data_IF_158412365770
#
_entry.id   IF_158412365770
#
_cell.length_a   1.000
_cell.length_b   1.000
_cell.length_c   1.000
_cell.angle_alpha   90.00
_cell.angle_beta   90.00
_cell.angle_gamma   90.00
#
_symmetry.space_group_name_H-M   'P 1'
#
loop_
_entity.id
_entity.type
_entity.pdbx_description
1 polymer ?
#
# COMPACT_ATOMS: atom_id res chain seq x y z
N UNK A 1 -14.57 10.00 -15.84
CA UNK A 1 -15.34 9.06 -15.21
C UNK A 1 -14.54 7.63 -14.73
N UNK A 2 -14.65 7.76 -13.35
CA UNK A 2 -14.11 6.57 -12.59
C UNK A 2 -15.34 5.67 -12.48
N UNK A 3 -16.43 6.56 -12.17
CA UNK A 3 -17.56 5.48 -11.46
C UNK A 3 -18.44 4.15 -12.75
N UNK A 4 -17.60 4.23 -13.89
CA UNK A 4 -18.46 3.47 -14.78
C UNK A 4 -18.41 1.58 -14.54
N UNK A 5 -16.73 1.70 -13.41
CA UNK A 5 -16.66 0.32 -13.72
C UNK A 5 -16.50 -0.04 -11.96
N UNK A 6 -16.99 0.71 -11.01
CA UNK A 6 -17.07 0.61 -9.24
C UNK A 6 -18.07 0.69 -8.95
N UNK A 7 -19.02 -0.66 -9.19
CA UNK A 7 -20.36 -0.76 -8.98
C UNK A 7 -20.39 -1.01 -7.00
N UNK A 8 -19.29 -1.13 -6.45
CA UNK A 8 -19.83 -1.66 -4.80
C UNK A 8 -20.14 -0.38 -4.19
N UNK A 9 -21.06 -0.04 -3.86
CA UNK A 9 -21.59 1.04 -2.13
C UNK A 9 -20.87 1.11 -1.35
N UNK A 10 -20.38 0.31 -0.97
CA UNK A 10 -18.94 0.15 0.29
C UNK A 10 -17.65 0.28 -0.58
N UNK A 11 -17.33 0.44 -1.29
CA UNK A 11 -16.01 0.85 -1.67
C UNK A 11 -16.02 2.22 -1.97
N UNK A 12 -14.92 3.09 -1.51
CA UNK A 12 -13.82 4.57 -1.65
C UNK A 12 -12.98 4.25 -2.36
N UNK A 13 -12.93 4.99 -3.69
CA UNK A 13 -11.81 4.67 -4.35
C UNK A 13 -10.73 6.08 -4.18
N UNK A 14 -10.02 6.42 -3.50
CA UNK A 14 -8.89 7.50 -3.47
C UNK A 14 -7.77 7.32 -4.48
N UNK A 15 -7.40 8.66 -5.14
CA UNK A 15 -6.22 9.04 -6.25
C UNK A 15 -5.57 10.22 -5.23
N UNK A 16 -4.81 9.69 -4.44
CA UNK A 16 -3.54 10.15 -3.74
C UNK A 16 -2.17 9.31 -3.75
N UNK A 17 -1.06 10.05 -3.43
CA UNK A 17 0.16 9.51 -3.08
C UNK A 17 0.10 9.03 -1.86
N UNK A 18 0.69 7.76 -1.39
CA UNK A 18 0.82 6.89 -0.64
C UNK A 18 1.07 7.63 0.59
N UNK A 19 2.99 8.15 0.59
CA UNK A 19 3.10 8.55 1.79
C UNK A 19 2.50 10.09 2.23
N UNK A 20 2.19 10.84 1.34
CA UNK A 20 0.96 11.81 2.16
C UNK A 20 -0.52 11.41 2.52
N UNK A 21 -1.25 10.34 1.90
CA UNK A 21 -2.18 10.13 2.36
C UNK A 21 -2.09 9.27 3.83
N UNK A 22 -1.01 8.09 4.19
CA UNK A 22 -0.80 7.76 5.65
C UNK A 22 -0.82 8.87 6.58
N UNK A 23 -0.03 10.29 6.28
CA UNK A 23 0.05 11.31 7.29
C UNK A 23 -1.63 11.62 7.92
N UNK A 24 -2.42 11.29 6.73
CA UNK A 24 -3.73 11.68 7.34
C UNK A 24 -4.68 10.87 7.84
N UNK A 25 -4.03 9.63 7.69
CA UNK A 25 -4.85 8.52 7.13
C UNK A 25 -5.54 7.96 8.99
N UNK A 26 -7.19 8.10 9.32
CA UNK A 26 -7.40 7.60 10.59
C UNK A 26 -7.13 5.68 10.74
N UNK A 27 -7.13 5.56 11.67
CA UNK A 27 -6.66 4.09 11.72
C UNK A 27 -7.53 2.96 11.30
N UNK A 28 -7.34 1.53 10.67
CA UNK A 28 -7.82 0.56 10.29
C UNK A 28 -8.06 -0.48 10.79
N UNK A 29 -8.78 -1.46 10.67
CA UNK A 29 -8.61 -2.90 11.08
C UNK A 29 -7.65 -3.60 10.86
N UNK A 30 -7.75 -3.69 9.53
CA UNK A 30 -6.69 -4.00 8.26
C UNK A 30 -6.17 -3.29 7.15
N UNK A 31 -5.13 -3.91 7.05
CA UNK A 31 -4.40 -2.87 5.98
C UNK A 31 -4.03 -4.24 5.35
N UNK A 32 -3.84 -3.69 3.86
CA UNK A 32 -3.45 -4.83 2.64
C UNK A 32 -2.70 -3.71 1.62
N UNK A 33 -1.61 -4.32 1.59
CA UNK A 33 -0.41 -3.68 0.41
C UNK A 33 -0.21 -4.93 -0.54
N UNK A 34 -0.47 -4.69 -1.84
CA UNK A 34 -0.07 -5.75 -2.72
C UNK A 34 0.75 -5.05 -3.73
N UNK A 35 1.84 -5.45 -3.85
CA UNK A 35 3.32 -4.97 -5.08
C UNK A 35 2.80 -3.30 -4.83
N UNK A 36 3.32 -2.84 -4.15
CA UNK A 36 3.24 -1.41 -3.45
C UNK A 36 4.37 -0.92 -2.95
N UNK A 37 4.63 -1.52 -1.62
CA UNK A 37 5.37 -0.83 -0.58
C UNK A 37 6.82 -1.13 -0.90
N UNK A 38 7.24 -1.85 -1.78
CA UNK A 38 8.80 -2.57 -2.21
C UNK A 38 9.12 -1.58 -3.21
N UNK A 39 7.91 -0.56 -3.82
CA UNK A 39 8.59 -0.03 -4.87
C UNK A 39 8.26 1.45 -4.70
N UNK A 40 8.29 1.99 -3.19
CA UNK A 40 8.19 3.17 -2.58
C UNK A 40 9.80 3.21 -1.15
N UNK A 41 10.41 4.49 -2.04
CA UNK A 41 11.77 4.42 -1.40
C UNK A 41 11.56 4.08 0.60
N UNK A 42 12.23 3.59 1.27
CA UNK A 42 12.02 3.44 2.74
C UNK A 42 10.38 2.67 3.33
N UNK A 43 9.86 1.77 1.69
CA UNK A 43 8.43 1.41 1.94
C UNK A 43 8.51 0.76 3.31
N UNK A 44 9.48 -0.28 3.41
CA UNK A 44 9.41 -1.13 4.67
C UNK A 44 8.54 0.21 6.07
N UNK A 45 10.09 0.50 6.12
CA UNK A 45 9.80 1.59 7.61
C UNK A 45 8.47 2.32 7.26
N UNK A 46 8.03 2.63 6.38
CA UNK A 46 6.63 3.48 6.01
C UNK A 46 5.07 2.55 6.43
N UNK A 47 5.42 0.86 6.22
CA UNK A 47 4.59 0.32 6.25
C UNK A 47 4.86 -0.14 7.98
N UNK A 48 5.97 -0.04 8.91
CA UNK A 48 5.84 -0.43 10.37
C UNK A 48 5.03 1.13 10.74
N UNK A 49 4.83 2.37 10.48
CA UNK A 49 4.08 3.93 10.68
C UNK A 49 2.65 3.75 10.50
N UNK A 50 1.99 2.43 9.76
CA UNK A 50 0.78 2.70 9.40
C UNK A 50 0.00 2.19 10.76
N UNK A 51 -1.27 3.20 10.88
CA UNK A 51 -2.06 2.63 12.20
C UNK A 51 -3.09 1.53 11.68
N UNK A 52 -2.85 0.64 12.42
CA UNK A 52 -3.66 -0.60 12.31
C UNK A 52 -4.11 -1.11 13.30
N UNK A 53 -5.46 -1.90 13.84
CA UNK A 53 -5.62 -2.17 15.07
C UNK A 53 -5.56 -3.52 15.06
N UNK A 54 -5.92 -4.71 13.81
CA UNK A 54 -5.61 -5.86 13.65
C UNK A 54 -4.86 -6.76 12.91
N UNK A 55 -4.43 -6.28 11.67
CA UNK A 55 -3.25 -6.88 11.05
C UNK A 55 -3.27 -6.04 9.68
N UNK A 56 -1.55 -5.67 9.44
CA UNK A 56 -1.09 -5.37 8.45
C UNK A 56 -0.74 -6.92 7.97
N UNK A 57 -1.32 -6.73 6.27
CA UNK A 57 -0.58 -7.38 5.05
C UNK A 57 0.05 -7.31 4.13
N UNK A 58 1.24 -7.65 4.26
CA UNK A 58 2.05 -7.12 2.85
C UNK A 58 2.33 -8.13 1.79
N UNK A 59 1.82 -8.11 0.40
CA UNK A 59 2.50 -8.70 -0.69
C UNK A 59 3.63 -8.01 -1.52
N UNK A 60 4.93 -8.76 -1.38
CA UNK A 60 6.24 -8.68 -2.30
C UNK A 60 6.16 -9.33 -3.10
N UNK A 61 6.65 -9.55 -4.22
CA UNK A 61 6.95 -10.59 -5.32
C UNK A 61 8.35 -11.30 -4.99
N UNK A 62 8.39 -12.50 -5.26
CA UNK A 62 9.70 -13.28 -4.85
C UNK A 62 9.89 -13.36 -6.05
N UNK A 63 11.54 -13.00 -5.83
CA UNK A 63 12.68 -13.34 -6.86
C UNK A 63 12.11 -12.43 -8.34
N UNK A 64 12.23 -11.54 -8.11
CA UNK A 64 11.55 -10.83 -9.50
C UNK A 64 13.02 -10.47 -10.06
N UNK A 65 12.88 -9.95 -11.40
CA UNK A 65 14.17 -9.77 -11.99
C UNK A 65 15.03 -8.32 -11.60
N UNK A 66 16.46 -8.21 -11.36
CA UNK A 66 17.12 -6.98 -11.65
C UNK A 66 16.73 -5.96 -12.32
N UNK A 67 16.55 -4.99 -11.76
CA UNK A 67 15.77 -3.65 -12.79
C UNK A 67 15.11 -2.81 -11.86
N UNK A 68 14.60 -3.04 -10.36
CA UNK A 68 14.18 -1.64 -9.95
C UNK A 68 15.31 -0.98 -8.67
N UNK A 69 15.33 -0.02 -8.45
CA UNK A 69 16.14 0.15 -7.61
C UNK A 69 15.63 0.23 -6.18
N UNK A 70 14.47 -0.30 -6.02
CA UNK A 70 13.90 0.23 -4.67
C UNK A 70 13.61 -1.54 -4.14
N UNK A 71 13.94 -2.49 -5.13
CA UNK A 71 13.37 -3.77 -4.56
C UNK A 71 14.53 -4.02 -3.07
N UNK A 72 13.98 -4.06 -2.24
CA UNK A 72 14.93 -4.71 -0.49
C UNK A 72 14.83 -5.91 -0.41
N UNK A 73 14.95 -7.09 -1.40
CA UNK A 73 15.51 -8.62 -1.04
C UNK A 73 16.86 -9.11 -1.83
N UNK A 74 18.16 -9.04 -1.05
CA UNK A 74 19.17 -9.41 -0.98
C UNK A 74 19.67 -9.93 0.33
#
# INVERSE_FOLDING_TARGET
>A
MLNKNYGASNIKYIKSDLVSFIKKAEEYDYIVSRHALEHIEDGLNLALNLKYKKRLIVNVPFNEPEGNIHHLVN
#
